data_IF_597351032894
#
_entry.id   IF_597351032894
#
_cell.length_a   1.000
_cell.length_b   1.000
_cell.length_c   1.000
_cell.angle_alpha   90.00
_cell.angle_beta   90.00
_cell.angle_gamma   90.00
#
_symmetry.space_group_name_H-M   'P 1'
#
loop_
_entity.id
_entity.type
_entity.pdbx_description
1 polymer ?
#
# COMPACT_ATOMS: atom_id res chain seq x y z
N UNK A 1 -6.17 -13.08 6.73
CA UNK A 1 -5.42 -12.83 8.16
C UNK A 1 -4.77 -14.69 7.66
N UNK A 2 -3.66 -14.67 8.06
CA UNK A 2 -3.09 -16.08 8.14
C UNK A 2 -2.70 -16.25 9.75
N UNK A 3 -3.73 -16.93 10.42
CA UNK A 3 -3.41 -17.52 11.43
C UNK A 3 -2.18 -18.63 11.72
N UNK A 4 -1.28 -19.22 10.77
CA UNK A 4 -0.40 -20.17 10.99
C UNK A 4 0.62 -19.70 10.66
N UNK A 5 0.96 -18.34 10.62
CA UNK A 5 2.85 -17.93 10.90
C UNK A 5 2.56 -16.80 10.86
N UNK A 6 2.88 -16.56 12.43
CA UNK A 6 3.26 -16.03 14.03
C UNK A 6 3.41 -14.78 13.13
N UNK A 7 2.01 -14.16 14.10
CA UNK A 7 2.05 -12.43 14.22
C UNK A 7 3.33 -11.72 13.90
N UNK A 8 4.60 -11.85 14.37
CA UNK A 8 5.60 -11.10 14.23
C UNK A 8 5.92 -11.15 12.54
N UNK A 9 5.50 -11.81 11.85
CA UNK A 9 5.93 -11.80 10.58
C UNK A 9 4.97 -11.41 9.72
N UNK A 10 3.80 -11.09 9.90
CA UNK A 10 2.18 -10.04 9.52
C UNK A 10 2.22 -9.22 9.90
N UNK A 11 3.13 -8.83 10.94
CA UNK A 11 3.22 -6.86 11.12
C UNK A 11 4.49 -6.64 10.33
N UNK A 12 5.28 -7.17 10.46
CA UNK A 12 6.68 -7.01 9.71
C UNK A 12 6.20 -6.51 7.84
N UNK A 13 5.56 -7.46 7.22
CA UNK A 13 5.00 -7.22 6.17
C UNK A 13 3.93 -6.13 6.13
N UNK A 14 3.04 -5.94 7.35
CA UNK A 14 1.98 -4.74 7.01
C UNK A 14 3.00 -3.63 7.45
N UNK A 15 4.12 -3.36 7.94
CA UNK A 15 4.69 -2.63 7.68
C UNK A 15 5.63 -2.21 6.70
N UNK A 16 6.18 -3.34 6.09
CA UNK A 16 6.88 -3.13 4.89
C UNK A 16 5.84 -2.10 3.54
N UNK A 17 4.54 -2.92 3.32
CA UNK A 17 3.54 -2.32 2.95
C UNK A 17 3.15 -0.97 3.09
N UNK A 18 3.18 -0.71 4.44
CA UNK A 18 2.67 1.28 5.03
C UNK A 18 4.34 1.79 4.75
N UNK A 19 4.90 1.52 4.54
CA UNK A 19 6.04 2.13 4.36
C UNK A 19 6.75 2.29 2.71
N UNK A 20 6.09 1.89 1.92
CA UNK A 20 6.02 1.70 0.60
C UNK A 20 4.95 2.17 -0.35
N UNK A 21 3.90 1.96 0.40
CA UNK A 21 2.13 3.03 0.22
C UNK A 21 3.16 4.57 0.73
N UNK A 22 3.54 4.60 1.45
CA UNK A 22 4.00 6.26 2.07
C UNK A 22 4.89 6.55 0.77
N UNK A 23 5.87 6.26 -0.01
CA UNK A 23 6.70 6.38 -0.65
C UNK A 23 6.22 6.58 -2.18
N UNK A 24 4.90 6.53 -2.44
CA UNK A 24 3.84 6.61 -3.65
C UNK A 24 2.93 7.24 -3.69
N UNK A 25 2.99 8.31 -2.19
CA UNK A 25 1.75 9.27 -2.32
C UNK A 25 2.71 10.53 -2.08
N UNK A 26 2.21 11.68 -2.44
CA UNK A 26 2.63 13.18 -2.25
C UNK A 26 2.48 13.27 -0.87
N UNK A 27 3.02 14.04 -0.61
CA UNK A 27 3.50 14.95 1.11
C UNK A 27 2.42 14.91 2.22
N UNK A 28 1.13 15.52 1.04
CA UNK A 28 -0.01 16.63 1.00
C UNK A 28 -1.31 15.55 1.07
N UNK A 29 -0.86 13.83 0.84
CA UNK A 29 -2.07 12.66 0.89
C UNK A 29 -1.54 12.21 1.99
N UNK A 30 -2.72 11.83 2.87
CA UNK A 30 -2.85 10.79 3.84
C UNK A 30 -3.16 9.58 4.00
N UNK A 31 -2.05 8.53 4.00
CA UNK A 31 -2.63 6.87 4.28
C UNK A 31 -2.57 6.89 5.61
N UNK A 32 -3.84 6.02 6.30
CA UNK A 32 -4.49 5.83 7.29
C UNK A 32 -4.81 3.76 7.23
N UNK A 33 -4.46 3.05 7.87
CA UNK A 33 -4.63 1.52 8.24
C UNK A 33 -5.99 1.85 9.12
N UNK A 34 -6.78 1.29 9.00
CA UNK A 34 -8.33 1.31 9.53
C UNK A 34 -8.54 -0.15 10.07
N UNK A 35 -7.94 -0.91 9.78
CA UNK A 35 -7.69 -2.25 10.98
C UNK A 35 -6.76 -3.63 9.61
N UNK A 36 -6.64 -4.38 10.54
CA UNK A 36 -6.08 -5.83 10.00
C UNK A 36 -5.20 -5.41 8.53
N UNK A 37 -5.24 -6.00 7.39
CA UNK A 37 -4.98 -5.75 6.39
C UNK A 37 -4.87 -4.54 5.48
N UNK A 38 -6.31 -3.94 6.05
CA UNK A 38 -7.03 -2.50 5.08
C UNK A 38 -6.46 -1.02 5.23
N UNK A 39 -5.89 -0.37 3.94
CA UNK A 39 -5.40 0.51 3.95
C UNK A 39 -6.09 1.79 2.92
N UNK A 40 -6.36 3.21 3.14
CA UNK A 40 -7.11 4.12 3.17
C UNK A 40 -6.12 5.11 2.70
N UNK A 41 -6.00 5.86 1.61
CA UNK A 41 -5.57 6.72 0.90
C UNK A 41 -6.61 8.09 0.76
N UNK A 42 -6.28 8.92 1.95
CA UNK A 42 -6.73 10.27 1.55
C UNK A 42 -5.93 11.18 0.52
N UNK A 43 -6.69 11.51 -0.57
CA UNK A 43 -5.90 12.54 -2.13
C UNK A 43 -6.26 13.50 -1.63
N UNK A 44 -5.15 14.65 -1.25
CA UNK A 44 -5.78 15.79 -1.23
C UNK A 44 -5.55 16.65 -2.45
N UNK A 45 -6.13 17.84 -3.20
CA UNK A 45 -6.14 18.21 -4.14
C UNK A 45 -6.83 17.34 -5.61
N UNK A 46 -7.72 16.76 -5.67
CA UNK A 46 -8.07 16.25 -6.81
C UNK A 46 -9.14 17.27 -8.05
N UNK A 47 -8.45 17.55 -8.79
CA UNK A 47 -9.05 18.93 -9.69
C UNK A 47 -10.48 18.13 -9.99
N UNK A 48 -10.44 16.81 -10.65
CA UNK A 48 -11.65 16.60 -11.04
C UNK A 48 -11.88 14.95 -10.77
N UNK A 49 -13.48 14.70 -9.70
CA UNK A 49 -13.25 13.28 -9.46
C UNK A 49 -13.03 11.56 -9.85
N UNK A 50 -13.19 12.36 -11.35
CA UNK A 50 -12.89 11.25 -12.37
C UNK A 50 -11.11 11.15 -12.34
N UNK A 51 -10.41 11.78 -11.51
CA UNK A 51 -9.14 11.84 -11.34
C UNK A 51 -8.60 10.23 -10.58
N UNK A 52 -9.18 10.14 -9.53
CA UNK A 52 -9.22 9.35 -8.48
C UNK A 52 -9.19 7.81 -8.70
N UNK A 53 -9.73 7.24 -9.43
CA UNK A 53 -9.31 6.11 -9.77
C UNK A 53 -7.80 5.60 -10.60
N UNK A 54 -7.77 6.75 -11.84
CA UNK A 54 -6.64 6.57 -12.26
C UNK A 54 -5.37 6.55 -11.53
N UNK A 55 -5.74 7.41 -10.70
CA UNK A 55 -4.31 7.81 -9.60
C UNK A 55 -4.42 6.73 -8.91
N UNK A 56 -5.29 6.04 -8.28
CA UNK A 56 -5.53 4.41 -7.54
C UNK A 56 -4.80 3.78 -8.31
N UNK A 57 -5.36 3.32 -9.26
CA UNK A 57 -4.61 2.08 -10.01
C UNK A 57 -3.24 2.15 -10.73
N UNK A 58 -2.76 3.60 -10.38
CA UNK A 58 -0.99 4.22 -10.78
C UNK A 58 -0.36 3.84 -9.54
N UNK A 59 -1.20 3.93 -7.98
CA UNK A 59 -0.59 3.76 -7.14
C UNK A 59 -0.18 2.41 -6.90
N UNK A 60 -1.41 1.20 -7.01
CA UNK A 60 -1.30 0.21 -7.03
C UNK A 60 -0.76 -0.43 -7.66
N UNK A 61 -0.48 -0.12 -9.20
CA UNK A 61 0.60 -0.87 -10.29
C UNK A 61 1.94 -0.82 -9.51
N UNK A 62 2.86 0.42 -8.94
CA UNK A 62 3.59 0.53 -8.28
C UNK A 62 4.15 -0.17 -7.27
N UNK A 63 2.64 -0.76 -6.67
CA UNK A 63 2.56 -1.50 -4.87
C UNK A 63 3.20 -2.70 -5.62
N UNK A 64 2.50 -3.27 -6.81
CA UNK A 64 2.60 -4.77 -7.04
C UNK A 64 3.93 -4.87 -7.98
N UNK A 65 4.21 -4.19 -8.45
CA UNK A 65 5.44 -4.13 -9.35
C UNK A 65 6.65 -4.53 -8.29
N UNK A 66 6.88 -3.61 -7.08
CA UNK A 66 7.75 -3.78 -6.17
C UNK A 66 7.66 -5.06 -5.14
N UNK A 67 6.47 -5.21 -4.87
CA UNK A 67 6.18 -6.65 -4.11
C UNK A 67 6.50 -7.53 -4.82
N UNK A 68 6.42 -8.00 -6.06
CA UNK A 68 6.38 -9.35 -6.59
C UNK A 68 8.33 -9.22 -7.05
N UNK A 69 8.78 -8.26 -7.69
CA UNK A 69 10.15 -8.66 -7.69
C UNK A 69 10.36 -9.42 -6.15
N UNK A 70 10.86 -8.55 -4.88
CA UNK A 70 11.17 -9.43 -3.80
C UNK A 70 10.42 -10.51 -3.29
N UNK A 71 9.28 -11.49 -3.97
CA UNK A 71 8.99 -12.36 -4.17
C UNK A 71 9.61 -12.97 -4.72
N UNK A 72 9.85 -13.01 -5.93
CA UNK A 72 10.38 -13.69 -6.86
C UNK A 72 12.12 -14.06 -7.07
N UNK A 73 12.54 -13.04 -6.64
CA UNK A 73 14.08 -13.48 -5.72
C UNK A 73 14.40 -13.97 -4.38
N UNK A 74 13.08 -14.69 -3.74
CA UNK A 74 13.03 -15.58 -1.96
C UNK A 74 12.88 -16.40 -2.87
N UNK A 75 13.44 -17.06 -4.02
CA UNK A 75 12.83 -18.46 -4.21
C UNK A 75 14.26 -18.99 -4.97
#
# INVERSE_FOLDING_TARGET
MNDSLGHPVGDEVLKQVASRLKQQVREDDTIARLGGDEFTLLVEEIANPTDAAPLAKKNWNNLMNHLLWKATSCI
#
